data_IF_640633253535
#
_entry.id   IF_640633253535
#
_cell.length_a   1.000
_cell.length_b   1.000
_cell.length_c   1.000
_cell.angle_alpha   90.00
_cell.angle_beta   90.00
_cell.angle_gamma   90.00
#
_symmetry.space_group_name_H-M   'P 1'
#
loop_
_entity.id
_entity.type
_entity.pdbx_description
1 polymer ?
#
# COMPACT_ATOMS: atom_id res chain seq x y z
N UNK A 1 0.50 28.24 9.84
CA UNK A 1 1.49 27.50 8.85
C UNK A 1 2.48 28.09 8.28
N UNK A 2 3.62 27.32 8.52
CA UNK A 2 4.64 28.37 8.49
C UNK A 2 5.44 28.61 6.95
N UNK A 3 4.25 28.57 6.06
CA UNK A 3 4.69 28.65 4.08
C UNK A 3 5.00 27.62 3.71
N UNK A 4 5.63 26.46 4.45
CA UNK A 4 6.32 24.90 4.01
C UNK A 4 4.97 24.21 2.55
N UNK A 5 5.46 23.74 2.33
CA UNK A 5 4.66 23.61 1.17
C UNK A 5 5.52 21.68 0.81
N UNK A 6 4.34 20.74 1.05
CA UNK A 6 4.30 19.15 1.38
C UNK A 6 3.75 19.00 0.12
N UNK A 7 4.56 18.03 -0.82
CA UNK A 7 3.51 17.61 -2.36
C UNK A 7 3.83 15.70 -1.66
N UNK A 8 2.29 14.99 -2.50
CA UNK A 8 2.80 13.97 -2.34
C UNK A 8 2.38 13.33 -3.66
N UNK A 9 3.03 11.93 -4.03
CA UNK A 9 2.71 11.63 -5.28
C UNK A 9 3.34 9.93 -5.30
N UNK A 10 2.63 9.07 -6.20
CA UNK A 10 3.07 7.61 -6.48
C UNK A 10 4.16 7.41 -7.85
N UNK A 11 5.20 6.80 -7.74
CA UNK A 11 6.19 6.79 -8.56
C UNK A 11 6.73 5.42 -8.14
N UNK A 12 7.11 4.54 -10.07
CA UNK A 12 7.91 3.72 -10.00
C UNK A 12 8.22 3.44 -11.79
N UNK A 13 8.61 2.20 -12.27
CA UNK A 13 9.08 1.91 -13.25
C UNK A 13 7.55 2.49 -14.32
N UNK A 14 6.13 1.84 -13.58
CA UNK A 14 4.94 2.13 -14.80
C UNK A 14 4.00 2.15 -13.60
N UNK A 15 2.69 2.45 -14.13
CA UNK A 15 1.67 2.52 -13.23
C UNK A 15 1.19 0.86 -12.87
N UNK A 16 0.64 0.22 -11.95
CA UNK A 16 -0.21 -0.65 -11.69
C UNK A 16 1.25 -2.12 -11.50
N UNK A 17 2.36 -1.50 -11.61
CA UNK A 17 3.74 -2.56 -11.09
C UNK A 17 4.15 -2.55 -9.99
N UNK A 18 4.44 -3.36 -9.05
CA UNK A 18 4.58 -3.29 -8.30
C UNK A 18 5.92 -2.70 -7.02
N UNK A 19 6.92 -2.29 -8.48
CA UNK A 19 8.12 -0.98 -7.86
C UNK A 19 7.18 0.32 -7.18
N UNK A 20 5.93 0.73 -7.90
CA UNK A 20 5.28 1.98 -7.82
C UNK A 20 5.23 2.06 -5.90
N UNK A 21 6.00 2.92 -5.23
CA UNK A 21 5.63 3.29 -3.90
C UNK A 21 5.50 4.78 -3.95
N UNK A 22 5.15 5.20 -2.58
CA UNK A 22 4.33 6.89 -2.29
C UNK A 22 5.78 7.76 -1.66
N UNK A 23 5.82 8.53 -2.32
CA UNK A 23 7.05 9.48 -2.55
C UNK A 23 6.66 10.99 -1.91
N UNK A 24 7.13 11.33 -0.89
CA UNK A 24 6.84 12.89 -0.73
C UNK A 24 8.25 14.09 -0.88
N UNK A 25 7.51 15.19 -1.21
CA UNK A 25 8.96 16.10 -1.18
C UNK A 25 8.67 17.41 -0.66
N UNK A 26 9.11 18.44 -0.12
CA UNK A 26 9.20 19.58 0.98
C UNK A 26 9.75 21.15 0.01
N UNK A 27 9.32 21.65 0.33
CA UNK A 27 9.75 23.14 -0.52
C UNK A 27 9.57 24.03 0.78
N UNK A 28 10.71 23.97 1.44
CA UNK A 28 10.84 25.22 2.50
C UNK A 28 10.35 26.68 1.95
N UNK A 29 10.08 26.84 3.50
CA UNK A 29 8.79 28.92 3.32
C UNK A 29 10.38 29.52 2.58
N UNK A 30 9.59 30.24 1.58
CA UNK A 30 10.66 31.29 0.77
C UNK A 30 11.72 30.92 -0.20
N UNK A 31 12.07 29.23 -0.31
CA UNK A 31 12.76 28.62 -1.12
C UNK A 31 11.95 28.34 -2.50
N UNK A 32 12.69 28.27 -3.46
CA UNK A 32 12.11 28.03 -5.12
C UNK A 32 12.72 26.26 -5.34
N UNK A 33 13.31 25.91 -4.67
CA UNK A 33 13.83 24.37 -4.63
C UNK A 33 13.33 23.45 -3.66
N UNK A 34 12.44 22.28 -4.64
CA UNK A 34 12.27 21.12 -3.80
C UNK A 34 12.86 20.42 -3.31
N UNK A 35 12.64 19.35 -2.17
CA UNK A 35 13.90 18.52 -1.29
C UNK A 35 14.12 17.49 -2.61
N UNK A 36 14.64 16.49 -2.05
CA UNK A 36 14.87 15.42 -2.95
C UNK A 36 13.98 14.16 -2.43
N UNK A 37 13.39 13.76 -3.12
CA UNK A 37 11.76 12.37 -3.13
C UNK A 37 12.41 11.84 -1.73
N UNK A 38 11.38 11.57 -0.41
CA UNK A 38 11.45 10.65 0.17
C UNK A 38 10.21 9.86 0.58
N UNK A 39 10.87 8.48 0.40
CA UNK A 39 10.11 7.20 0.61
C UNK A 39 9.19 7.36 1.69
N UNK A 40 7.75 7.43 1.80
CA UNK A 40 7.40 7.55 2.66
C UNK A 40 6.43 6.09 2.84
N UNK A 41 5.97 5.29 1.90
CA UNK A 41 5.56 4.33 2.03
C UNK A 41 5.75 3.61 0.73
N UNK A 42 6.30 2.46 0.62
CA UNK A 42 5.94 1.02 -0.19
C UNK A 42 4.95 0.10 -0.34
N UNK A 43 4.60 -0.79 -1.20
CA UNK A 43 3.62 -1.60 -1.63
C UNK A 43 3.86 -3.01 -0.72
N UNK A 44 5.11 -3.46 -0.32
CA UNK A 44 5.04 -4.32 0.79
C UNK A 44 4.45 -4.41 1.87
N UNK A 45 3.80 -5.04 2.05
CA UNK A 45 2.49 -5.12 2.97
C UNK A 45 2.17 -6.36 3.98
N UNK A 46 3.17 -7.03 3.58
CA UNK A 46 3.04 -8.68 4.00
C UNK A 46 4.26 -9.35 3.99
N UNK A 47 4.94 -9.95 5.15
CA UNK A 47 6.15 -10.76 4.73
C UNK A 47 5.53 -12.32 4.91
N UNK A 48 6.21 -13.19 4.14
CA UNK A 48 5.82 -14.56 3.72
C UNK A 48 4.89 -15.10 5.09
N UNK A 49 5.36 -15.11 6.49
CA UNK A 49 4.90 -15.33 7.65
C UNK A 49 3.58 -14.76 8.13
N UNK A 50 3.88 -13.81 7.43
CA UNK A 50 2.35 -12.62 8.15
C UNK A 50 1.41 -13.17 6.71
N UNK A 51 1.63 -13.22 5.75
CA UNK A 51 0.84 -13.66 4.79
C UNK A 51 -0.01 -15.06 5.30
N UNK A 52 0.60 -16.28 5.38
CA UNK A 52 0.46 -17.35 5.87
C UNK A 52 -0.10 -17.42 6.85
N UNK A 53 -0.46 -16.43 7.71
CA UNK A 53 -1.30 -16.12 9.19
C UNK A 53 -2.81 -15.68 8.41
N UNK A 54 -2.53 -14.60 7.88
CA UNK A 54 -3.66 -13.61 7.28
C UNK A 54 -4.34 -14.51 6.29
N UNK A 55 -3.80 -15.40 5.85
CA UNK A 55 -4.65 -15.88 4.68
C UNK A 55 -4.76 -17.62 4.71
N UNK A 56 -4.33 -17.86 6.25
CA UNK A 56 -4.64 -19.20 6.93
C UNK A 56 -3.57 -20.43 5.99
N UNK A 57 -3.33 -19.66 4.88
CA UNK A 57 -2.16 -20.72 4.72
C UNK A 57 -0.75 -21.09 5.40
N UNK A 58 -0.57 -22.58 5.66
CA UNK A 58 1.06 -22.58 6.77
C UNK A 58 2.16 -22.06 5.76
N UNK A 59 2.80 -20.80 6.47
CA UNK A 59 3.93 -20.76 6.38
C UNK A 59 5.10 -21.78 6.03
N UNK A 60 5.77 -22.61 6.02
CA UNK A 60 5.94 -24.10 5.36
C UNK A 60 5.37 -24.19 4.21
N UNK A 61 4.89 -24.09 3.45
CA UNK A 61 4.29 -24.31 2.02
C UNK A 61 4.79 -22.90 1.16
N UNK A 62 4.83 -21.76 1.83
CA UNK A 62 5.22 -20.54 1.45
C UNK A 62 6.64 -20.60 1.25
N UNK A 63 7.26 -21.19 2.24
CA UNK A 63 8.83 -21.38 2.36
C UNK A 63 9.44 -22.55 1.69
N UNK A 64 8.47 -23.44 1.40
CA UNK A 64 9.07 -24.66 0.25
C UNK A 64 8.55 -24.38 -0.99
N UNK A 65 8.27 -22.91 -1.62
CA UNK A 65 7.69 -22.34 -2.85
C UNK A 65 7.23 -23.41 -3.91
N UNK A 66 5.73 -23.38 -3.31
CA UNK A 66 4.73 -24.37 -3.57
C UNK A 66 5.14 -25.96 -3.38
N UNK A 67 5.60 -26.23 -2.51
CA UNK A 67 5.93 -27.83 -1.83
C UNK A 67 4.31 -27.96 -1.45
N UNK A 68 3.76 -29.32 -1.08
CA UNK A 68 2.82 -29.41 -0.80
C UNK A 68 1.86 -28.70 0.58
N UNK A 69 1.03 -28.25 0.37
CA UNK A 69 0.12 -27.13 1.28
C UNK A 69 -1.29 -28.03 1.44
N UNK A 70 -1.05 -28.79 2.07
CA UNK A 70 -2.41 -29.35 2.47
C UNK A 70 -3.45 -29.02 3.65
N UNK A 71 -3.19 -27.69 3.95
CA UNK A 71 -4.07 -26.71 5.42
C UNK A 71 -5.45 -26.19 4.74
N UNK A 72 -5.47 -26.24 3.26
CA UNK A 72 -6.48 -25.79 2.47
C UNK A 72 -7.28 -26.51 1.20
N UNK A 73 -6.58 -28.23 1.14
CA UNK A 73 -6.37 -28.83 0.36
C UNK A 73 -5.88 -28.58 -0.71
N UNK A 74 -5.14 -27.73 -0.93
CA UNK A 74 -4.02 -26.99 -2.10
C UNK A 74 -3.32 -27.80 -2.15
N UNK A 75 -2.33 -28.65 -2.98
CA UNK A 75 -1.64 -29.14 -3.30
C UNK A 75 -0.91 -28.32 -4.33
N UNK A 76 -0.18 -27.31 -3.67
CA UNK A 76 0.74 -26.48 -4.64
C UNK A 76 1.96 -27.06 -5.99
N UNK A 77 2.08 -28.00 -5.30
CA UNK A 77 3.33 -28.84 -6.35
C UNK A 77 2.50 -29.49 -7.64
N UNK A 78 1.08 -30.01 -7.16
CA UNK A 78 0.64 -30.64 -8.01
C UNK A 78 0.03 -29.48 -8.80
N UNK A 79 -0.77 -28.34 -8.46
CA UNK A 79 -1.52 -27.08 -9.11
C UNK A 79 -0.06 -26.72 -9.85
N UNK A 80 0.60 -26.48 -9.44
CA UNK A 80 2.01 -25.98 -10.20
C UNK A 80 2.14 -26.84 -11.18
N UNK A 81 2.01 -28.08 -11.66
CA UNK A 81 2.42 -29.32 -12.61
C UNK A 81 0.95 -29.09 -13.30
N UNK A 82 0.09 -29.01 -13.15
CA UNK A 82 -1.19 -29.57 -14.13
C UNK A 82 -1.50 -27.80 -14.32
N UNK A 83 -1.14 -26.70 -14.06
CA UNK A 83 -1.50 -25.68 -15.13
C UNK A 83 0.11 -24.73 -15.31
N UNK A 84 0.94 -25.69 -15.35
CA UNK A 84 1.84 -25.20 -16.01
C UNK A 84 3.29 -24.37 -15.93
N UNK A 85 2.74 -23.60 -14.96
CA UNK A 85 3.24 -22.16 -14.33
C UNK A 85 4.42 -22.09 -14.27
N UNK A 86 5.20 -21.15 -14.87
CA UNK A 86 6.72 -20.52 -14.23
C UNK A 86 6.51 -20.39 -12.95
N UNK A 87 7.47 -19.89 -12.21
CA UNK A 87 8.31 -19.57 -10.90
C UNK A 87 7.83 -18.05 -10.77
N UNK A 88 8.30 -17.50 -11.92
CA UNK A 88 7.69 -15.87 -12.47
C UNK A 88 6.23 -16.11 -12.15
N UNK A 89 5.24 -16.90 -12.86
CA UNK A 89 4.11 -17.01 -13.04
C UNK A 89 3.25 -17.00 -11.47
N UNK A 90 3.94 -17.78 -11.17
CA UNK A 90 3.17 -18.13 -9.82
C UNK A 90 3.68 -17.17 -8.96
N UNK A 91 4.82 -16.93 -8.51
CA UNK A 91 4.73 -15.47 -7.88
C UNK A 91 3.60 -14.06 -7.84
N UNK A 92 3.49 -13.72 -9.55
CA UNK A 92 2.66 -13.00 -10.00
C UNK A 92 1.44 -13.24 -9.73
N UNK A 93 1.06 -14.80 -9.92
CA UNK A 93 -0.53 -15.17 -9.12
C UNK A 93 -0.62 -15.08 -7.36
N UNK A 94 0.10 -15.61 -6.85
CA UNK A 94 0.24 -15.46 -5.75
C UNK A 94 0.63 -14.02 -5.07
N UNK A 95 1.12 -13.04 -5.68
CA UNK A 95 1.72 -11.49 -5.18
C UNK A 95 2.75 -11.85 -4.36
N UNK A 96 3.21 -12.58 -4.49
CA UNK A 96 5.01 -12.94 -3.80
C UNK A 96 5.60 -12.47 -4.60
N UNK A 97 6.84 -11.80 -4.06
CA UNK A 97 7.73 -11.62 -4.74
C UNK A 97 8.97 -12.09 -4.58
N UNK A 98 10.26 -12.04 -5.73
CA UNK A 98 11.27 -13.20 -5.16
C UNK A 98 12.03 -13.60 -3.91
N UNK A 99 11.78 -12.71 -3.17
CA UNK A 99 12.74 -12.32 -1.90
C UNK A 99 11.62 -12.74 -0.49
N UNK A 100 10.73 -13.03 -1.20
CA UNK A 100 9.35 -13.58 0.37
C UNK A 100 8.38 -12.46 0.35
N UNK A 101 8.55 -11.30 -0.14
CA UNK A 101 7.74 -10.50 0.19
C UNK A 101 6.44 -10.21 -0.84
N UNK A 102 4.91 -10.01 -0.48
CA UNK A 102 4.10 -9.80 -0.86
C UNK A 102 4.35 -8.33 -1.32
N UNK A 103 4.40 -7.65 -2.42
CA UNK A 103 4.37 -6.79 -2.99
C UNK A 103 3.32 -6.10 -3.54
N UNK A 104 2.59 -5.12 -4.17
CA UNK A 104 1.61 -4.52 -4.82
C UNK A 104 1.62 -3.25 -5.07
N UNK A 105 1.47 -2.67 -5.94
CA UNK A 105 1.32 -1.22 -6.53
C UNK A 105 0.67 -0.38 -5.60
N UNK A 106 1.34 0.67 -5.12
CA UNK A 106 0.85 1.65 -4.34
C UNK A 106 -0.34 2.85 -5.12
N UNK A 107 -0.89 3.28 -4.77
CA UNK A 107 -2.36 4.54 -5.47
C UNK A 107 -2.64 5.36 -4.71
N UNK A 108 -2.87 6.38 -5.10
CA UNK A 108 -3.57 7.87 -4.91
C UNK A 108 -3.42 8.11 -3.24
N UNK A 109 -2.10 8.69 -3.30
CA UNK A 109 -1.98 9.49 -1.57
C UNK A 109 -2.50 10.87 -1.60
N UNK A 110 -3.01 11.07 -0.47
CA UNK A 110 -3.74 11.96 0.08
C UNK A 110 -3.51 12.13 1.90
N UNK A 111 -2.77 13.73 1.62
CA UNK A 111 -2.41 14.39 2.75
C UNK A 111 -3.13 14.95 3.74
N UNK A 112 -3.33 14.77 4.87
CA UNK A 112 -4.17 15.91 5.92
C UNK A 112 -3.00 16.30 6.83
N UNK A 113 -3.37 17.28 7.03
CA UNK A 113 -2.46 18.25 8.55
C UNK A 113 -3.72 17.53 9.78
N UNK A 114 -3.31 17.30 10.70
CA UNK A 114 -4.17 17.59 12.18
C UNK A 114 -4.09 18.86 12.70
N UNK A 115 -4.97 19.29 13.16
CA UNK A 115 -4.90 20.50 14.23
C UNK A 115 -3.42 20.33 15.14
N UNK A 116 -3.30 19.12 15.35
CA UNK A 116 -2.22 19.12 16.60
C UNK A 116 -0.35 19.04 15.73
N UNK A 117 -0.37 19.41 14.47
CA UNK A 117 0.52 19.55 13.40
C UNK A 117 0.88 18.48 12.93
N UNK A 118 0.37 17.54 13.40
CA UNK A 118 0.59 16.02 12.76
C UNK A 118 0.14 15.84 10.93
N UNK A 119 1.20 15.19 10.30
CA UNK A 119 0.36 14.92 8.69
C UNK A 119 0.31 13.50 9.00
N UNK A 120 -0.90 13.50 8.19
CA UNK A 120 -1.44 12.32 8.04
C UNK A 120 -1.36 12.19 6.19
N UNK A 121 -0.73 10.70 6.07
CA UNK A 121 -0.57 10.32 4.32
C UNK A 121 -1.43 9.13 4.33
N UNK A 122 -2.42 9.28 3.89
CA UNK A 122 -3.59 8.05 3.06
C UNK A 122 -3.18 7.66 1.98
N UNK A 123 -3.14 6.65 1.65
CA UNK A 123 -2.92 5.73 0.51
C UNK A 123 -3.83 4.15 0.45
N UNK A 124 -3.48 3.61 -0.92
CA UNK A 124 -4.19 2.35 -1.29
C UNK A 124 -3.05 1.47 -1.42
N UNK A 125 -3.42 0.38 -1.47
CA UNK A 125 -1.80 -0.98 -1.89
C UNK A 125 -3.01 -1.87 -2.72
N UNK A 126 -2.86 -2.01 -3.77
CA UNK A 126 -3.86 -3.22 -4.71
C UNK A 126 -2.94 -3.58 -6.15
N UNK A 127 -3.22 -4.10 -6.25
CA UNK A 127 -3.15 -4.72 -7.90
C UNK A 127 -4.13 -3.68 -8.92
N UNK A 128 -5.40 -3.68 -8.78
CA UNK A 128 -6.17 -2.79 -9.29
C UNK A 128 -7.36 -2.12 -8.66
N UNK A 129 -7.77 -1.48 -8.76
CA UNK A 129 -8.92 -0.39 -7.84
C UNK A 129 -10.10 -1.53 -7.28
N UNK A 130 -10.35 -2.89 -7.68
CA UNK A 130 -10.58 -3.48 -6.85
C UNK A 130 -10.30 -4.38 -5.82
N UNK A 131 -8.96 -4.17 -5.85
CA UNK A 131 -8.45 -5.27 -5.02
C UNK A 131 -7.58 -3.69 -4.33
N UNK A 132 -8.05 -3.08 -4.23
CA UNK A 132 -7.38 -1.70 -3.01
C UNK A 132 -7.81 -1.87 -1.57
N UNK A 133 -6.51 -1.92 -0.87
CA UNK A 133 -6.81 -1.98 0.52
C UNK A 133 -6.11 -0.42 0.59
N UNK A 134 -6.96 -0.03 2.15
CA UNK A 134 -6.53 1.76 2.49
C UNK A 134 -5.60 1.90 3.80
N UNK A 135 -4.80 2.32 4.01
CA UNK A 135 -3.49 2.73 4.64
C UNK A 135 -3.27 4.06 4.86
N UNK A 136 -2.34 4.10 6.23
CA UNK A 136 -2.23 5.17 6.74
C UNK A 136 -1.02 5.18 7.15
N UNK A 137 0.25 6.05 7.25
CA UNK A 137 1.59 7.00 7.48
C UNK A 137 1.49 7.93 8.14
N UNK A 138 1.70 8.47 9.35
CA UNK A 138 2.07 9.65 10.06
C UNK A 138 3.56 10.35 9.64
N UNK A 139 3.63 11.18 9.99
CA UNK A 139 4.72 12.38 10.65
C UNK A 139 4.29 13.14 11.56
N UNK A 140 5.23 13.39 11.78
CA UNK A 140 5.13 14.75 13.79
C UNK A 140 6.21 15.83 13.21
N UNK A 141 7.04 15.53 11.87
CA UNK A 141 8.29 16.45 11.98
C UNK A 141 8.34 17.06 10.25
N UNK A 142 6.67 17.37 10.06
CA UNK A 142 6.50 17.94 8.77
C UNK A 142 6.63 17.19 7.73
N UNK A 143 6.51 15.98 7.55
CA UNK A 143 7.03 15.50 6.42
C UNK A 143 8.57 14.88 5.79
N UNK A 144 9.26 15.27 7.27
CA UNK A 144 10.83 14.83 6.57
C UNK A 144 10.71 13.10 7.13
N UNK A 145 10.14 12.34 8.00
CA UNK A 145 9.77 10.95 7.97
C UNK A 145 8.78 11.01 8.30
N UNK A 146 8.76 9.49 7.74
CA UNK A 146 7.27 8.63 8.29
C UNK A 146 7.24 7.47 9.07
N UNK A 147 6.16 7.38 9.69
CA UNK A 147 6.09 6.12 10.46
C UNK A 147 5.25 4.56 9.48
N UNK A 148 6.01 3.91 9.98
CA UNK A 148 5.80 2.65 9.45
C UNK A 148 3.82 2.39 9.05
N UNK A 149 3.57 1.75 8.03
CA UNK A 149 1.95 2.14 7.31
C UNK A 149 1.11 1.08 8.17
N UNK A 150 -0.39 1.69 8.89
CA UNK A 150 -0.98 0.92 9.41
C UNK A 150 -2.23 0.58 8.25
N UNK A 151 -2.79 -0.61 8.81
CA UNK A 151 -3.83 -1.26 7.17
C UNK A 151 -5.13 0.02 8.33
N UNK A 152 -6.08 0.73 6.67
CA UNK A 152 -7.52 0.93 7.21
C UNK A 152 -7.99 -0.19 7.94
N UNK A 153 -9.02 0.28 8.69
CA UNK A 153 -9.99 -0.99 8.75
C UNK A 153 -10.73 -1.86 7.33
N UNK A 154 -10.99 -2.93 7.73
CA UNK A 154 -12.00 -3.81 6.25
C UNK A 154 -12.75 -3.27 6.16
N UNK A 155 -12.53 -2.89 4.56
CA UNK A 155 -13.92 -2.09 3.74
C UNK A 155 -13.51 -0.47 3.59
N UNK A 156 -12.91 -0.45 4.47
CA UNK A 156 -12.31 1.31 4.50
C UNK A 156 -11.28 1.55 3.69
N UNK A 157 -11.52 2.56 2.46
CA UNK A 157 -10.49 2.87 1.84
C UNK A 157 -9.74 4.28 2.12
N UNK A 158 -10.61 5.12 3.12
CA UNK A 158 -10.11 6.27 3.30
C UNK A 158 -9.94 7.60 1.89
N UNK A 159 -9.80 8.49 2.38
CA UNK A 159 -9.74 9.64 1.07
C UNK A 159 -9.40 8.97 -0.32
N UNK A 160 -9.96 8.76 -1.69
CA UNK A 160 -9.49 8.99 -2.52
C UNK A 160 -8.56 9.38 -3.29
N UNK A 161 -9.03 10.86 -3.52
CA UNK A 161 -8.19 12.07 -4.46
C UNK A 161 -8.29 12.70 -3.14
N UNK A 162 -9.54 13.11 -3.02
CA UNK A 162 -9.76 14.77 -2.27
C UNK A 162 -9.71 14.55 -0.86
N UNK A 163 -9.18 16.22 -0.21
CA UNK A 163 -8.92 16.13 0.81
C UNK A 163 -10.16 15.84 2.12
N UNK A 164 -9.62 15.06 3.16
CA UNK A 164 -10.86 14.99 4.72
C UNK A 164 -10.92 16.03 4.78
N UNK A 165 -12.07 15.99 5.46
CA UNK A 165 -12.06 17.79 6.10
C UNK A 165 -12.50 17.20 7.94
N UNK A 166 -12.31 18.21 8.43
CA UNK A 166 -12.53 18.15 9.79
C UNK A 166 -13.49 18.58 10.40
N UNK A 167 -14.81 17.84 11.01
CA UNK A 167 -16.14 18.78 10.93
C UNK A 167 -16.13 18.12 12.52
N UNK A 168 -16.49 19.53 13.62
CA UNK A 168 -16.78 18.48 15.26
C UNK A 168 -16.21 17.65 15.38
N UNK A 169 -14.88 17.75 14.92
CA UNK A 169 -13.66 16.55 16.03
C UNK A 169 -13.68 14.86 14.83
N UNK A 170 -14.99 15.10 13.80
CA UNK A 170 -14.66 13.62 12.97
C UNK A 170 -13.79 14.20 11.92
N UNK A 171 -13.10 13.30 11.09
CA UNK A 171 -12.51 13.17 9.76
C UNK A 171 -13.38 12.62 8.82
N UNK A 172 -13.93 13.36 8.02
CA UNK A 172 -14.53 12.71 6.98
C UNK A 172 -13.77 12.84 5.95
N UNK A 173 -13.57 11.47 5.26
CA UNK A 173 -13.12 10.94 4.23
C UNK A 173 -13.98 10.94 3.09
N UNK A 174 -13.94 11.73 2.15
CA UNK A 174 -14.27 11.31 0.66
C UNK A 174 -14.16 10.02 -0.01
N UNK A 175 -15.00 8.63 -0.34
CA UNK A 175 -14.38 7.67 -1.00
C UNK A 175 -15.41 7.35 -1.77
N UNK A 176 -15.10 6.28 -2.73
CA UNK A 176 -15.87 5.65 -3.85
C UNK A 176 -15.22 4.41 -3.63
N UNK A 177 -16.10 3.74 -4.38
CA UNK A 177 -16.43 1.98 -4.92
C UNK A 177 -16.60 1.74 -6.34
N UNK A 178 -15.74 0.86 -6.88
CA UNK A 178 -15.77 0.62 -8.04
C UNK A 178 -16.26 -0.73 -8.56
N UNK A 179 -16.61 -1.85 -7.61
CA UNK A 179 -17.11 -3.09 -8.34
C UNK A 179 -18.61 -3.16 -8.84
N UNK A 180 -19.35 -2.24 -9.12
CA UNK A 180 -20.39 -2.29 -9.69
C UNK A 180 -20.80 -1.04 -10.62
N UNK A 181 -19.32 -0.47 -11.42
CA UNK A 181 -19.17 1.31 -11.80
C UNK A 181 -19.00 2.45 -10.31
N UNK A 182 -18.82 3.47 -10.87
CA UNK A 182 -18.35 4.38 -10.17
C UNK A 182 -19.54 4.81 -9.04
N UNK A 183 -19.18 5.07 -7.44
CA UNK A 183 -20.94 4.92 -6.47
C UNK A 183 -20.17 5.83 -5.87
#
# INVERSE_FOLDING_TARGET
ADGTLLATYFGGTKERVPDVCIYTQRKEAGSDVWSKPVLAADGVFERNSDYARIAGIDSTCVKAHFGPCRRHGIDWAAAKQDIRMTWEEALDFTGFAKDGEQRKACWNPVLFQMPNGEIWLFFKIGKNVKDWTGWLCKSTDGGRTWSDKEPLPQGFLGPIKNKPELIDGKLICPSSTENDGWK
#
